data_IF_346557081581
#
_entry.id   IF_346557081581
#
_cell.length_a   1.000
_cell.length_b   1.000
_cell.length_c   1.000
_cell.angle_alpha   90.00
_cell.angle_beta   90.00
_cell.angle_gamma   90.00
#
_symmetry.space_group_name_H-M   'P 1'
#
loop_
_entity.id
_entity.type
_entity.pdbx_description
1 polymer ?
#
# COMPACT_ATOMS: atom_id res chain seq x y z
N UNK A 1 -11.49 0.26 2.27
CA UNK A 1 -10.21 -0.58 1.66
C UNK A 1 -10.66 -1.77 1.25
N UNK A 2 -9.55 -2.57 0.54
CA UNK A 2 -9.57 -3.83 -0.24
C UNK A 2 -8.78 -4.85 -0.45
N UNK A 3 -8.59 -6.19 -0.47
CA UNK A 3 -7.65 -6.51 -0.59
C UNK A 3 -7.27 -7.62 -1.84
N UNK A 4 -6.57 -7.88 -3.02
CA UNK A 4 -6.68 -8.28 -3.76
C UNK A 4 -5.65 -9.54 -3.86
N UNK A 5 -6.58 -10.38 -4.43
CA UNK A 5 -5.95 -11.91 -4.68
C UNK A 5 -6.19 -12.56 -5.40
N UNK A 6 -5.58 -13.16 -6.37
CA UNK A 6 -5.92 -14.00 -7.43
C UNK A 6 -5.36 -15.15 -7.02
N UNK A 7 -4.61 -15.73 -6.22
CA UNK A 7 -4.44 -17.08 -5.60
C UNK A 7 -5.34 -17.41 -4.82
N UNK A 8 -6.87 -16.83 -4.15
CA UNK A 8 -7.84 -17.55 -3.78
C UNK A 8 -8.91 -17.10 -4.95
N UNK A 9 -9.11 -18.30 -5.74
CA UNK A 9 -10.22 -17.38 -7.13
C UNK A 9 -11.73 -17.70 -6.44
N UNK A 10 -11.96 -17.68 -5.23
CA UNK A 10 -13.67 -17.18 -5.06
C UNK A 10 -13.76 -16.13 -4.24
N UNK A 11 -13.03 -15.46 -4.08
CA UNK A 11 -12.70 -14.12 -3.21
C UNK A 11 -11.43 -13.42 -3.76
N UNK A 12 -11.30 -13.14 -5.10
CA UNK A 12 -10.40 -12.34 -5.92
C UNK A 12 -10.01 -10.78 -5.36
N UNK A 13 -11.44 -9.98 -4.88
CA UNK A 13 -11.34 -8.96 -4.59
C UNK A 13 -12.38 -8.98 -3.55
N UNK A 14 -11.69 -8.20 -2.63
CA UNK A 14 -12.70 -8.12 -0.67
C UNK A 14 -12.74 -7.03 -0.38
N UNK A 15 -13.38 -6.62 -0.35
CA UNK A 15 -13.58 -5.32 0.66
C UNK A 15 -13.68 -5.46 2.35
N UNK A 16 -12.50 -4.22 2.66
CA UNK A 16 -12.42 -4.35 4.29
C UNK A 16 -12.66 -3.15 4.46
N UNK A 17 -13.75 -2.76 5.88
CA UNK A 17 -13.91 -1.53 6.25
C UNK A 17 -13.61 -1.79 7.68
N UNK A 18 -12.40 -0.78 8.06
CA UNK A 18 -12.23 -0.05 9.38
C UNK A 18 -12.97 0.68 9.64
N UNK A 19 -13.73 0.41 10.86
CA UNK A 19 -14.35 1.50 11.83
C UNK A 19 -13.62 2.58 12.32
N UNK A 20 -13.54 3.45 11.29
CA UNK A 20 -13.19 5.38 11.50
C UNK A 20 -13.28 5.63 12.91
N UNK A 21 -14.26 5.14 13.47
CA UNK A 21 -14.41 6.11 15.01
C UNK A 21 -14.03 5.54 16.61
N UNK A 22 -13.16 4.64 15.83
CA UNK A 22 -12.40 3.93 16.91
C UNK A 22 -10.95 4.05 16.94
N UNK A 23 -10.14 3.67 18.20
CA UNK A 23 -8.72 5.14 18.28
C UNK A 23 -8.31 4.04 17.13
N UNK A 24 -6.79 4.92 17.16
CA UNK A 24 -5.98 5.03 15.88
C UNK A 24 -4.72 3.34 16.31
N UNK A 25 -5.03 3.55 17.57
CA UNK A 25 -4.16 2.04 18.17
C UNK A 25 -5.28 0.76 17.62
N UNK A 26 -6.42 0.89 17.74
CA UNK A 26 -7.32 -0.09 17.47
C UNK A 26 -7.50 -0.91 16.21
N UNK A 27 -7.46 0.41 15.43
CA UNK A 27 -7.71 0.09 14.20
C UNK A 27 -6.47 -0.12 13.25
N UNK A 28 -5.52 0.32 13.72
CA UNK A 28 -3.86 0.18 13.34
C UNK A 28 -3.84 -2.04 13.74
N UNK A 29 -3.69 -2.52 15.02
CA UNK A 29 -4.11 -3.61 15.44
C UNK A 29 -5.17 -4.48 14.74
N UNK A 30 -6.29 -3.98 14.33
CA UNK A 30 -7.38 -4.69 13.39
C UNK A 30 -7.24 -4.65 11.98
N UNK A 31 -6.09 -3.82 11.36
CA UNK A 31 -5.87 -3.63 10.00
C UNK A 31 -4.65 -4.74 9.93
N UNK A 32 -3.45 -5.41 10.69
CA UNK A 32 -2.27 -5.57 10.89
C UNK A 32 -3.15 -7.67 10.99
N UNK A 33 -3.67 -7.20 11.73
CA UNK A 33 -4.74 -8.57 11.68
C UNK A 33 -5.48 -9.40 10.91
N UNK A 34 -6.05 -8.46 10.20
CA UNK A 34 -6.15 -8.70 8.82
C UNK A 34 -5.38 -9.08 7.64
N UNK A 35 -4.05 -8.59 8.36
CA UNK A 35 -3.45 -8.61 6.73
C UNK A 35 -2.67 -9.76 7.18
N UNK A 36 -2.33 -10.08 8.64
CA UNK A 36 -2.25 -11.78 8.74
C UNK A 36 -2.40 -12.53 8.38
N UNK A 37 -3.85 -12.56 8.58
CA UNK A 37 -5.07 -13.36 8.38
C UNK A 37 -5.29 -14.06 7.26
N UNK A 38 -4.81 -12.67 6.14
CA UNK A 38 -5.34 -12.88 5.18
C UNK A 38 -4.15 -12.70 3.52
N UNK A 39 -3.17 -12.58 3.96
CA UNK A 39 -1.80 -12.48 3.52
C UNK A 39 -2.45 -12.08 1.98
N UNK A 40 -2.93 -10.83 1.58
CA UNK A 40 -3.35 -10.23 0.61
C UNK A 40 -2.14 -10.02 -0.36
N UNK A 41 -2.03 -10.62 -1.91
CA UNK A 41 -1.19 -9.80 -2.57
C UNK A 41 -0.83 -8.24 -3.05
N UNK A 42 -2.23 -7.59 -3.15
CA UNK A 42 -2.44 -6.55 -3.21
C UNK A 42 -3.29 -5.54 -2.41
N UNK A 43 -2.60 -4.82 -1.08
CA UNK A 43 -3.88 -3.93 -0.48
C UNK A 43 -4.22 -2.85 -0.90
N UNK A 44 -5.38 -2.59 -0.93
CA UNK A 44 -5.96 -1.04 -1.77
C UNK A 44 -6.24 -0.35 -0.43
N UNK A 45 -6.22 1.01 -0.31
CA UNK A 45 -6.58 2.14 0.57
C UNK A 45 -6.89 3.07 -0.40
N UNK A 46 -7.68 4.41 0.08
CA UNK A 46 -7.66 6.03 -0.11
C UNK A 46 -8.04 6.50 0.73
N UNK A 47 -7.45 7.77 0.77
CA UNK A 47 -7.83 8.85 2.29
C UNK A 47 -7.05 8.23 3.36
N UNK A 48 -8.06 8.38 4.32
CA UNK A 48 -7.76 7.92 5.89
C UNK A 48 -7.23 6.84 5.90
N UNK A 49 -7.93 5.85 5.44
CA UNK A 49 -7.26 5.03 5.36
C UNK A 49 -5.75 4.25 4.98
N UNK A 50 -5.20 4.88 3.58
CA UNK A 50 -3.99 5.13 3.52
C UNK A 50 -2.95 5.41 4.58
N UNK A 51 -3.47 6.55 5.28
CA UNK A 51 -2.72 6.86 6.12
C UNK A 51 -2.70 6.09 7.68
N UNK A 52 -3.36 5.05 7.78
CA UNK A 52 -3.01 4.25 8.81
C UNK A 52 -2.02 3.16 8.00
N UNK A 53 -2.40 2.95 6.71
CA UNK A 53 -1.56 1.83 5.69
C UNK A 53 0.03 2.63 6.24
N UNK A 54 0.03 3.28 5.81
CA UNK A 54 1.32 4.65 5.74
C UNK A 54 2.42 4.20 7.11
N UNK A 55 1.51 4.21 8.17
CA UNK A 55 2.23 4.11 9.44
C UNK A 55 2.31 3.19 9.84
N UNK A 56 1.41 1.83 9.41
CA UNK A 56 2.28 0.62 9.72
C UNK A 56 2.61 -0.11 8.55
N UNK A 57 3.67 0.49 7.89
CA UNK A 57 4.00 -0.22 6.42
C UNK A 57 5.13 -1.60 6.86
N UNK A 58 5.96 -1.03 7.54
CA UNK A 58 7.09 -1.76 7.92
C UNK A 58 7.03 -2.99 8.53
N UNK A 59 5.44 -3.28 9.15
CA UNK A 59 4.99 -4.59 9.65
C UNK A 59 3.73 -5.14 8.49
N UNK A 60 2.99 -4.63 7.87
CA UNK A 60 1.88 -4.50 6.59
C UNK A 60 2.98 -5.47 5.75
N UNK A 61 4.24 -4.59 4.95
CA UNK A 61 4.61 -5.18 3.91
C UNK A 61 5.42 -6.42 4.22
N UNK A 62 5.38 -7.31 5.59
CA UNK A 62 5.96 -8.52 5.78
C UNK A 62 4.52 -9.53 5.39
N UNK A 63 3.18 -8.82 5.20
CA UNK A 63 2.18 -9.81 5.34
C UNK A 63 1.68 -9.18 3.89
N UNK A 64 1.57 -8.58 3.14
CA UNK A 64 1.32 -8.08 1.97
C UNK A 64 2.22 -8.24 0.72
N UNK A 65 2.09 -8.56 0.02
CA UNK A 65 2.84 -8.64 -1.24
C UNK A 65 3.00 -7.05 -2.34
N UNK A 66 2.13 -6.34 -2.01
CA UNK A 66 2.23 -4.68 -2.77
C UNK A 66 0.74 -3.77 -1.70
N UNK A 67 1.11 -2.85 -1.92
CA UNK A 67 0.33 -1.87 -1.11
C UNK A 67 0.04 -0.35 -2.83
N UNK A 68 -1.43 -0.15 -2.69
CA UNK A 68 -1.60 0.87 -3.54
C UNK A 68 -2.25 1.80 -2.59
N UNK A 69 -1.62 3.05 -2.71
CA UNK A 69 -2.65 4.02 -2.08
C UNK A 69 -3.05 5.06 -2.90
N UNK A 70 -4.37 5.15 -2.73
CA UNK A 70 -4.88 6.70 -3.26
C UNK A 70 -5.38 7.55 -2.45
N UNK A 71 -5.07 8.34 -2.46
CA UNK A 71 -5.38 10.41 -2.67
C UNK A 71 -4.89 10.51 -0.73
N UNK A 72 -3.81 10.02 -0.16
CA UNK A 72 -3.64 9.82 1.57
C UNK A 72 -4.07 11.22 1.90
N UNK A 73 -4.37 10.84 3.55
CA UNK A 73 -4.44 12.31 3.46
C UNK A 73 -3.99 13.28 4.73
N UNK A 74 -2.71 12.30 4.63
CA UNK A 74 -1.13 12.76 5.25
C UNK A 74 -1.71 13.14 6.63
N UNK A 75 -2.62 13.52 7.16
CA UNK A 75 -2.58 14.08 8.52
C UNK A 75 -2.30 13.70 9.28
N UNK A 76 -2.02 12.43 9.56
CA UNK A 76 -1.49 11.37 11.16
C UNK A 76 -0.06 10.69 10.74
N UNK A 77 0.19 10.72 9.58
CA UNK A 77 1.18 10.50 9.07
C UNK A 77 2.61 10.81 9.40
N UNK A 78 3.28 10.19 9.98
CA UNK A 78 4.96 10.82 10.04
C UNK A 78 5.97 10.52 9.09
N UNK A 79 6.00 10.98 8.48
CA UNK A 79 6.66 11.20 6.89
C UNK A 79 7.65 10.94 7.04
N UNK A 80 8.99 11.50 8.12
CA UNK A 80 9.94 11.38 8.21
C UNK A 80 10.74 9.92 9.25
N UNK A 81 9.48 9.15 9.34
CA UNK A 81 9.96 7.71 9.97
C UNK A 81 9.97 6.92 8.14
N UNK A 82 9.15 7.25 7.26
CA UNK A 82 8.60 6.27 6.07
C UNK A 82 9.93 5.93 5.97
N UNK A 83 10.09 5.02 5.30
CA UNK A 83 11.43 4.09 4.39
C UNK A 83 11.12 3.70 2.91
N UNK A 84 11.97 3.52 1.66
CA UNK A 84 11.78 3.46 0.75
C UNK A 84 11.29 2.07 0.64
N UNK A 85 10.79 1.26 0.07
CA UNK A 85 9.98 0.03 -0.19
C UNK A 85 8.98 -0.31 -1.42
N UNK A 86 9.74 -1.27 -1.78
CA UNK A 86 9.40 -1.97 -3.19
C UNK A 86 7.91 -2.47 -2.78
N UNK A 87 6.91 -1.91 -4.30
CA UNK A 87 6.17 -2.93 -4.40
C UNK A 87 4.78 -1.72 -3.79
N UNK A 88 4.91 -0.83 -3.29
CA UNK A 88 4.04 0.47 -2.89
C UNK A 88 4.43 1.57 -3.96
N UNK A 89 2.77 1.76 -4.28
CA UNK A 89 2.36 2.95 -5.31
C UNK A 89 1.66 3.99 -4.45
N UNK A 90 1.84 5.34 -4.79
CA UNK A 90 0.58 6.41 -4.42
C UNK A 90 0.36 7.27 -5.19
N UNK A 91 -0.60 7.75 -5.59
CA UNK A 91 -1.24 8.52 -6.11
C UNK A 91 -1.84 9.80 -5.40
N UNK A 92 -0.96 11.08 -5.33
CA UNK A 92 -0.81 12.11 -4.63
C UNK A 92 -1.22 13.30 -5.86
N UNK A 93 -1.67 14.65 -4.94
CA UNK A 93 -1.56 15.54 -5.97
C UNK A 93 0.15 15.91 -5.99
N UNK A 94 0.61 16.73 -7.01
CA UNK A 94 2.04 17.24 -7.23
C UNK A 94 2.33 18.23 -6.20
N UNK A 95 1.22 19.03 -6.01
CA UNK A 95 0.98 20.41 -4.97
C UNK A 95 0.68 19.68 -3.73
N UNK A 96 0.97 18.62 -3.41
CA UNK A 96 0.83 18.40 -1.69
C UNK A 96 2.43 18.87 -1.00
N UNK A 97 1.91 19.27 -0.06
CA UNK A 97 3.38 19.23 0.61
C UNK A 97 3.96 18.26 1.15
N UNK A 98 3.75 17.44 0.97
CA UNK A 98 4.47 16.09 1.30
C UNK A 98 4.96 15.18 0.46
N UNK A 99 4.63 15.28 -1.07
CA UNK A 99 4.67 15.05 -2.28
C UNK A 99 5.97 14.57 -2.44
N UNK A 100 6.66 15.54 -2.31
CA UNK A 100 8.33 15.15 -3.09
C UNK A 100 8.94 14.47 -1.85
N UNK A 101 8.78 14.05 -1.06
CA UNK A 101 9.07 13.64 -0.07
C UNK A 101 8.44 11.81 0.09
N UNK A 102 7.51 12.11 -0.09
CA UNK A 102 7.07 10.39 -0.31
C UNK A 102 7.36 9.96 -1.79
N UNK A 103 7.58 11.13 -3.03
CA UNK A 103 8.28 10.43 -4.26
C UNK A 103 9.73 10.15 -3.92
N UNK A 104 11.13 10.38 -3.11
CA UNK A 104 11.58 9.72 -2.19
C UNK A 104 12.03 8.16 -2.15
N UNK A 105 11.08 7.87 -1.54
CA UNK A 105 10.40 6.51 -1.13
C UNK A 105 9.65 5.87 -1.57
N UNK A 106 8.67 6.17 -2.78
CA UNK A 106 7.62 5.28 -3.10
C UNK A 106 7.35 5.58 -4.62
N UNK A 107 6.96 4.71 -5.51
CA UNK A 107 6.57 5.19 -6.51
C UNK A 107 5.15 5.92 -6.93
N UNK A 108 5.10 6.59 -7.44
CA UNK A 108 4.30 7.93 -8.04
C UNK A 108 3.34 7.29 -9.06
N UNK A 109 2.12 7.64 -8.63
CA UNK A 109 1.38 7.54 -9.99
C UNK A 109 0.72 8.59 -10.14
N UNK A 110 0.81 9.53 -11.42
CA UNK A 110 0.23 10.58 -11.94
C UNK A 110 -1.02 10.71 -11.71
N UNK A 111 -1.57 12.32 -11.50
CA UNK A 111 -3.04 12.26 -11.13
C UNK A 111 -4.34 11.65 -13.12
N UNK A 112 -3.48 11.91 -13.83
CA UNK A 112 -3.66 11.54 -15.00
C UNK A 112 -4.25 10.25 -15.42
N UNK A 113 -3.34 9.07 -14.91
CA UNK A 113 -3.28 7.92 -14.74
C UNK A 113 -4.40 6.92 -14.16
N UNK A 114 -4.73 6.16 -14.51
CA UNK A 114 -6.50 5.15 -14.17
C UNK A 114 -5.44 4.64 -12.63
N UNK A 115 -6.25 4.93 -11.62
CA UNK A 115 -5.70 4.08 -10.34
C UNK A 115 -5.78 2.75 -10.03
N UNK A 116 -6.98 2.36 -11.10
CA UNK A 116 -7.08 0.75 -10.70
C UNK A 116 -6.77 -0.17 -12.23
N UNK A 117 -6.11 0.90 -13.14
CA UNK A 117 -4.88 -0.09 -14.24
C UNK A 117 -3.39 0.11 -13.08
N UNK A 118 -3.14 1.07 -12.65
CA UNK A 118 -1.84 1.33 -12.16
C UNK A 118 -1.79 -0.21 -11.23
N UNK A 119 -2.83 -0.08 -9.98
CA UNK A 119 -3.12 -1.61 -9.23
C UNK A 119 -3.41 -2.89 -9.99
N UNK A 120 -3.78 -2.94 -11.04
CA UNK A 120 -3.84 -4.54 -11.70
C UNK A 120 -2.06 -4.63 -12.49
N UNK A 121 -1.63 -3.39 -12.65
CA UNK A 121 -0.31 -3.26 -13.06
C UNK A 121 0.86 -3.79 -12.04
N UNK A 122 0.55 -3.16 -10.32
CA UNK A 122 1.83 -3.62 -9.54
C UNK A 122 1.12 -5.58 -9.11
N UNK A 123 -0.42 -5.33 -9.34
CA UNK A 123 -0.66 -6.90 -8.77
C UNK A 123 0.01 -7.91 -9.93
N UNK A 124 0.23 -7.63 -11.07
CA UNK A 124 0.94 -8.00 -12.07
C UNK A 124 2.42 -8.24 -12.21
N UNK A 125 2.90 -7.17 -11.53
CA UNK A 125 4.52 -6.89 -11.48
C UNK A 125 5.04 -7.25 -9.88
N UNK A 126 4.28 -7.19 -8.88
CA UNK A 126 4.92 -7.15 -7.95
C UNK A 126 5.67 -8.21 -7.51
N UNK A 127 5.44 -9.38 -7.87
CA UNK A 127 6.66 -10.62 -7.28
C UNK A 127 8.14 -10.37 -8.37
N UNK A 128 8.15 -9.45 -9.20
CA UNK A 128 8.95 -9.25 -10.35
C UNK A 128 10.24 -8.23 -9.93
N UNK A 129 10.11 -7.82 -8.44
CA UNK A 129 10.87 -7.18 -7.59
C UNK A 129 12.31 -7.42 -7.83
N UNK A 130 13.62 -6.36 -7.82
CA UNK A 130 14.72 -6.70 -8.88
C UNK A 130 15.47 -7.57 -8.22
N UNK A 131 15.94 -9.23 -8.64
CA UNK A 131 16.53 -10.14 -8.65
C UNK A 131 18.13 -9.10 -8.26
N UNK A 132 18.41 -9.79 -7.05
CA UNK A 132 19.45 -9.36 -6.48
C UNK A 132 20.33 -9.15 -7.36
N UNK A 133 21.26 -8.27 -7.53
CA UNK A 133 22.17 -8.68 -8.60
C UNK A 133 23.31 -9.53 -8.63
N UNK A 134 23.05 -9.95 -7.29
CA UNK A 134 23.91 -11.32 -6.69
C UNK A 134 23.08 -12.26 -7.59
N UNK A 135 21.44 -12.49 -7.69
CA UNK A 135 21.28 -13.88 -8.24
C UNK A 135 21.03 -13.38 -9.92
N UNK A 136 21.92 -12.50 -10.92
CA UNK A 136 21.70 -12.78 -11.86
C UNK A 136 23.44 -13.10 -12.66
N UNK A 137 24.62 -13.89 -11.55
CA UNK A 137 25.55 -14.01 -11.65
C UNK A 137 25.58 -15.59 -11.44
N UNK A 138 25.51 -16.60 -12.07
CA UNK A 138 25.86 -18.02 -12.29
C UNK A 138 25.82 -18.56 -14.00
#
# INVERSE_FOLDING_TARGET
>A
MRFLDDFNTEQSDRQIHLDLSQSDVDLQKTLLNYCIEQQPEVLVADGIEADHVLNLLPSLSIHCGAIALQHPSLKQVNIEQLSSQYGIIIQLDPQHPHYEALNQCFAMIPLEEDFEQAVQFLKNTYMLSPLDPSDLMD
#
